data_IF_496519521524
#
_entry.id   IF_496519521524
#
_cell.length_a   1.000
_cell.length_b   1.000
_cell.length_c   1.000
_cell.angle_alpha   90.00
_cell.angle_beta   90.00
_cell.angle_gamma   90.00
#
_symmetry.space_group_name_H-M   'P 1'
#
loop_
_entity.id
_entity.type
_entity.pdbx_description
1 polymer ?
#
# COMPACT_ATOMS: atom_id res chain seq x y z
N UNK A 1 3.83 -19.96 -14.88
CA UNK A 1 4.68 -19.10 -13.76
C UNK A 1 6.02 -18.67 -14.01
N UNK A 2 6.16 -17.51 -14.81
CA UNK A 2 7.25 -16.97 -15.20
C UNK A 2 8.31 -16.81 -13.77
N UNK A 3 9.57 -17.75 -13.62
CA UNK A 3 10.29 -16.97 -12.36
C UNK A 3 10.94 -15.57 -12.84
N UNK A 4 10.66 -14.96 -11.65
CA UNK A 4 11.07 -13.48 -11.66
C UNK A 4 12.47 -13.50 -11.73
N UNK A 5 13.29 -12.93 -12.21
CA UNK A 5 14.70 -12.56 -11.99
C UNK A 5 15.34 -12.30 -10.71
N UNK A 6 14.51 -11.17 -9.95
CA UNK A 6 15.37 -11.49 -8.61
C UNK A 6 15.26 -11.82 -7.80
N UNK A 7 16.86 -11.98 -6.80
CA UNK A 7 16.72 -12.79 -6.06
C UNK A 7 15.82 -12.88 -4.80
N UNK A 8 15.43 -11.38 -4.47
CA UNK A 8 14.73 -11.49 -3.07
C UNK A 8 13.38 -11.88 -3.06
N UNK A 9 12.72 -11.81 -4.80
CA UNK A 9 11.10 -12.10 -4.69
C UNK A 9 11.24 -13.20 -4.61
N UNK A 10 12.39 -14.31 -5.23
CA UNK A 10 12.20 -15.40 -5.29
C UNK A 10 12.86 -16.20 -4.10
N UNK A 11 13.46 -15.32 -3.05
CA UNK A 11 13.17 -16.03 -1.57
C UNK A 11 11.99 -15.72 -1.04
N UNK A 12 11.46 -14.54 -0.87
CA UNK A 12 9.91 -14.00 -0.80
C UNK A 12 8.87 -15.58 -1.29
N UNK A 13 8.91 -15.72 -2.16
CA UNK A 13 8.44 -16.74 -3.11
C UNK A 13 8.21 -17.80 -2.57
N UNK A 14 9.60 -18.75 -2.13
CA UNK A 14 10.17 -19.64 -1.46
C UNK A 14 9.60 -19.84 -0.32
N UNK A 15 9.65 -18.71 0.80
CA UNK A 15 9.16 -18.26 2.17
C UNK A 15 8.13 -18.74 2.21
N UNK A 16 6.94 -17.87 1.40
CA UNK A 16 5.77 -17.36 1.35
C UNK A 16 5.02 -19.29 0.94
N UNK A 17 5.88 -20.11 0.33
CA UNK A 17 5.00 -21.39 -0.23
C UNK A 17 5.90 -22.62 0.89
N UNK A 18 6.50 -21.70 1.97
CA UNK A 18 7.35 -22.90 3.29
C UNK A 18 5.69 -22.43 4.17
N UNK A 19 5.57 -21.55 4.57
CA UNK A 19 4.49 -20.87 5.87
C UNK A 19 2.91 -21.81 5.28
N UNK A 20 3.33 -22.57 4.68
CA UNK A 20 1.53 -23.55 3.92
C UNK A 20 0.53 -22.61 3.58
N UNK A 21 0.34 -21.52 2.87
CA UNK A 21 -0.68 -20.61 2.58
C UNK A 21 -1.73 -22.02 1.91
N UNK A 22 -3.01 -21.58 2.95
CA UNK A 22 -4.16 -22.17 1.77
C UNK A 22 -4.68 -21.51 0.69
N UNK A 23 -5.08 -22.68 -0.14
CA UNK A 23 -5.67 -21.93 -1.15
C UNK A 23 -6.75 -20.88 -1.41
N UNK A 24 -6.90 -20.09 -0.23
CA UNK A 24 -7.75 -19.04 0.30
C UNK A 24 -6.94 -18.13 0.38
N UNK A 25 -5.95 -18.36 1.07
CA UNK A 25 -5.23 -17.22 1.47
C UNK A 25 -4.13 -16.68 0.03
N UNK A 26 -4.26 -17.35 -1.15
CA UNK A 26 -3.72 -17.30 -2.02
C UNK A 26 -4.55 -16.74 -2.84
N UNK A 27 -5.66 -16.62 -3.39
CA UNK A 27 -6.89 -16.12 -3.64
C UNK A 27 -6.95 -14.88 -2.93
N UNK A 28 -6.97 -14.63 -1.59
CA UNK A 28 -6.84 -13.01 -1.36
C UNK A 28 -5.80 -12.68 -2.04
N UNK A 29 -3.94 -13.15 -1.50
CA UNK A 29 -3.16 -12.52 -2.09
C UNK A 29 -3.68 -11.95 -3.65
N UNK A 30 -4.10 -13.34 -4.53
CA UNK A 30 -4.65 -12.65 -5.99
C UNK A 30 -5.33 -11.14 -6.09
N UNK A 31 -6.75 -10.91 -5.41
CA UNK A 31 -7.39 -9.82 -5.36
C UNK A 31 -6.31 -8.49 -4.85
N UNK A 32 -5.58 -9.04 -3.73
CA UNK A 32 -4.58 -7.44 -3.05
C UNK A 32 -3.89 -7.49 -4.42
N UNK A 33 -2.77 -8.24 -5.46
CA UNK A 33 -2.54 -7.88 -6.70
C UNK A 33 -3.15 -6.52 -7.22
N UNK A 34 -4.29 -7.66 -7.47
CA UNK A 34 -5.46 -6.26 -8.48
C UNK A 34 -5.67 -5.38 -7.75
N UNK A 35 -5.91 -5.10 -6.72
CA UNK A 35 -5.55 -3.82 -6.10
C UNK A 35 -4.71 -2.66 -6.19
N UNK A 36 -3.47 -2.84 -6.29
CA UNK A 36 -2.21 -2.58 -6.15
C UNK A 36 -1.61 -2.36 -7.67
N UNK A 37 -2.16 -3.07 -8.69
CA UNK A 37 -1.71 -3.05 -9.64
C UNK A 37 -2.32 -1.70 -10.56
N UNK A 38 -3.52 -1.16 -9.98
CA UNK A 38 -3.46 0.34 -10.32
C UNK A 38 -2.74 1.62 -9.92
N UNK A 39 -2.08 1.19 -9.08
CA UNK A 39 -1.34 1.89 -7.99
C UNK A 39 -0.01 2.19 -8.76
N UNK A 40 0.81 0.68 -8.86
CA UNK A 40 1.83 0.82 -10.01
C UNK A 40 1.69 1.02 -11.25
N UNK A 41 0.41 1.12 -12.04
CA UNK A 41 0.57 2.28 -13.10
C UNK A 41 0.71 3.15 -13.29
N UNK A 42 -0.28 3.97 -12.38
CA UNK A 42 -0.22 5.40 -12.13
C UNK A 42 1.09 5.54 -11.28
N UNK A 43 1.84 5.20 -10.37
CA UNK A 43 3.24 5.07 -10.21
C UNK A 43 4.23 5.57 -11.00
N UNK A 44 4.20 4.29 -11.99
CA UNK A 44 4.91 4.44 -12.96
C UNK A 44 4.76 5.60 -14.14
N UNK A 45 3.34 5.42 -14.35
CA UNK A 45 3.34 6.52 -15.45
C UNK A 45 3.47 7.79 -15.36
N UNK A 46 3.33 8.41 -13.62
CA UNK A 46 3.57 9.61 -13.11
C UNK A 46 5.38 9.63 -13.01
N UNK A 47 5.91 8.94 -12.50
CA UNK A 47 7.55 8.38 -12.99
C UNK A 47 7.96 8.61 -13.90
N UNK A 48 7.64 8.05 -14.86
CA UNK A 48 8.06 7.95 -16.29
C UNK A 48 7.94 9.38 -16.76
N UNK A 49 6.71 10.72 -16.36
CA UNK A 49 6.22 12.08 -17.41
C UNK A 49 7.54 12.50 -17.05
N UNK A 50 8.01 13.66 -17.40
CA UNK A 50 9.23 14.78 -17.85
C UNK A 50 8.79 15.91 -17.04
N UNK A 51 7.74 16.48 -16.97
CA UNK A 51 6.95 16.99 -16.02
C UNK A 51 5.37 16.40 -15.53
N UNK A 52 5.74 16.21 -14.58
CA UNK A 52 4.38 15.65 -13.31
C UNK A 52 3.85 16.94 -13.17
N UNK A 53 2.75 17.86 -14.04
CA UNK A 53 1.88 18.51 -12.94
C UNK A 53 1.56 18.32 -12.33
N UNK A 54 0.63 19.50 -11.56
CA UNK A 54 -0.18 19.40 -10.29
C UNK A 54 -1.73 19.00 -10.69
N UNK A 55 -2.10 19.36 -12.18
CA UNK A 55 -3.58 19.03 -12.61
C UNK A 55 -3.50 17.75 -13.37
N UNK A 56 -2.32 16.88 -13.13
CA UNK A 56 -2.48 15.99 -14.10
C UNK A 56 -2.46 14.85 -12.56
N UNK A 57 -1.42 15.20 -11.59
CA UNK A 57 -1.56 14.16 -10.46
C UNK A 57 -3.22 13.82 -9.72
N UNK A 58 -3.87 14.95 -9.57
CA UNK A 58 -5.46 15.20 -9.45
C UNK A 58 -6.15 14.56 -10.32
N UNK A 59 -6.54 14.61 -11.27
CA UNK A 59 -6.19 13.73 -12.50
C UNK A 59 -6.36 11.98 -11.98
N UNK A 60 -5.52 11.59 -11.86
CA UNK A 60 -5.03 10.60 -11.56
C UNK A 60 -5.59 10.36 -10.52
N UNK A 61 -5.21 11.16 -9.30
CA UNK A 61 -6.23 10.73 -7.52
C UNK A 61 -7.20 10.49 -7.94
N UNK A 62 -8.03 11.02 -8.40
CA UNK A 62 -9.28 11.04 -9.14
C UNK A 62 -9.94 9.87 -9.72
N UNK A 63 -8.87 8.94 -10.45
CA UNK A 63 -9.15 8.05 -11.15
C UNK A 63 -9.08 6.83 -10.24
N UNK A 64 -7.96 6.82 -9.81
CA UNK A 64 -7.69 5.57 -8.46
C UNK A 64 -8.64 6.13 -7.31
N UNK A 65 -9.31 7.06 -6.88
CA UNK A 65 -10.02 6.98 -5.63
C UNK A 65 -11.27 6.34 -5.79
N UNK A 66 -11.57 6.44 -7.81
CA UNK A 66 -13.38 5.94 -7.66
C UNK A 66 -12.82 4.75 -7.89
N UNK A 67 -12.06 4.14 -8.12
CA UNK A 67 -11.46 2.55 -8.46
C UNK A 67 -11.57 1.68 -6.93
N UNK A 68 -10.95 2.74 -5.98
CA UNK A 68 -11.08 2.12 -4.62
C UNK A 68 -12.07 2.41 -3.81
N UNK A 69 -13.04 3.33 -4.01
CA UNK A 69 -13.90 3.11 -2.88
C UNK A 69 -15.21 2.34 -2.74
N UNK A 70 -15.01 2.31 -1.06
CA UNK A 70 -15.62 1.09 -0.63
C UNK A 70 -17.26 1.27 -1.12
N UNK A 71 -17.85 -0.12 -1.01
CA UNK A 71 -19.42 -0.25 -1.28
C UNK A 71 -19.74 0.31 0.20
N UNK A 72 -21.19 0.82 0.24
CA UNK A 72 -22.24 1.49 1.04
C UNK A 72 -22.48 0.82 2.51
N UNK A 73 -22.11 -0.96 2.39
CA UNK A 73 -22.54 -1.64 2.78
C UNK A 73 -21.36 -2.49 3.94
N UNK A 74 -20.12 -1.82 3.45
CA UNK A 74 -18.95 -1.93 4.74
C UNK A 74 -18.71 -1.56 5.21
N UNK A 75 -18.71 -2.05 6.71
CA UNK A 75 -18.17 -1.98 8.35
C UNK A 75 -16.80 -1.64 8.07
N UNK A 76 -16.45 -0.44 7.89
CA UNK A 76 -15.17 0.05 7.20
C UNK A 76 -14.53 0.70 9.13
N UNK A 77 -13.79 -0.54 9.39
CA UNK A 77 -12.72 0.02 10.44
C UNK A 77 -12.13 1.33 10.17
N UNK A 78 -12.32 2.64 10.83
CA UNK A 78 -11.14 3.64 11.10
C UNK A 78 -10.32 3.69 10.98
N UNK A 79 -9.18 3.83 9.88
CA UNK A 79 -7.56 3.54 10.30
C UNK A 79 -7.33 4.61 11.09
N UNK A 80 -6.06 4.72 12.36
CA UNK A 80 -5.30 6.02 12.57
C UNK A 80 -4.26 6.08 11.54
N UNK A 81 -4.50 7.26 11.03
CA UNK A 81 -3.67 7.48 10.34
C UNK A 81 -2.92 8.69 10.48
N UNK A 82 -3.15 9.48 12.06
CA UNK A 82 -2.29 10.18 13.00
C UNK A 82 -1.11 9.72 13.76
N UNK A 83 -1.09 8.28 14.05
CA UNK A 83 -0.66 7.73 14.43
C UNK A 83 0.68 7.98 13.73
N UNK A 84 1.99 8.47 13.94
CA UNK A 84 3.52 7.99 13.37
C UNK A 84 3.83 6.27 13.73
N UNK A 85 2.88 5.29 14.44
CA UNK A 85 3.50 3.79 14.81
C UNK A 85 3.03 2.65 13.39
N UNK A 86 3.82 3.17 12.47
CA UNK A 86 4.06 2.22 11.01
C UNK A 86 4.85 1.39 11.29
N UNK A 87 4.42 -0.31 10.92
CA UNK A 87 5.37 -1.45 10.55
C UNK A 87 6.62 -1.07 9.68
N UNK A 88 6.89 0.19 9.26
CA UNK A 88 7.93 0.78 7.84
C UNK A 88 8.92 1.52 8.77
N UNK A 89 8.37 2.11 10.25
CA UNK A 89 9.67 3.17 10.65
C UNK A 89 10.51 2.35 10.94
N UNK A 90 11.70 3.37 10.78
CA UNK A 90 13.28 2.82 10.85
C UNK A 90 13.51 2.35 12.15
N UNK A 91 12.87 2.57 13.36
CA UNK A 91 12.86 2.14 14.84
C UNK A 91 11.90 0.68 14.73
N UNK A 92 11.71 0.30 14.20
CA UNK A 92 10.92 -1.34 14.10
C UNK A 92 11.67 -2.45 13.41
N UNK A 93 11.77 -3.09 14.80
CA UNK A 93 12.05 -4.46 14.35
C UNK A 93 11.34 -5.93 14.34
N UNK A 94 11.61 -6.85 13.78
CA UNK A 94 10.41 -7.76 13.51
C UNK A 94 10.97 -8.87 15.17
N UNK A 95 9.72 -9.38 15.67
CA UNK A 95 9.97 -10.15 16.78
C UNK A 95 11.08 -11.46 16.45
N UNK A 96 11.01 -12.19 15.69
CA UNK A 96 11.93 -13.40 14.93
C UNK A 96 13.31 -12.57 14.10
N UNK A 97 13.30 -11.29 13.92
CA UNK A 97 14.52 -11.37 13.28
C UNK A 97 15.38 -11.50 13.97
N UNK A 98 16.98 -11.94 13.73
CA UNK A 98 18.05 -12.23 13.84
C UNK A 98 18.55 -10.89 14.78
N UNK A 99 19.30 -10.96 16.15
CA UNK A 99 19.32 -10.03 16.70
C UNK A 99 20.41 -9.13 15.99
N UNK A 100 21.39 -9.68 14.85
CA UNK A 100 22.45 -8.90 14.36
C UNK A 100 22.14 -7.98 12.97
N UNK A 101 21.16 -7.77 12.78
CA UNK A 101 20.75 -7.09 11.53
C UNK A 101 20.05 -5.95 11.27
N UNK A 102 20.85 -5.20 11.58
CA UNK A 102 20.08 -3.43 12.00
C UNK A 102 19.98 -3.34 10.26
N UNK A 103 18.69 -3.34 9.62
CA UNK A 103 18.33 -2.96 8.74
C UNK A 103 18.57 -1.39 8.19
N UNK A 104 18.79 -0.23 9.14
CA UNK A 104 19.20 0.73 9.44
C UNK A 104 19.86 1.32 10.54
N UNK A 105 20.64 1.48 10.38
CA UNK A 105 21.94 2.62 11.48
C UNK A 105 21.05 2.81 12.82
N UNK A 106 19.87 3.20 12.87
CA UNK A 106 18.94 3.41 13.97
C UNK A 106 18.99 2.33 15.27
N UNK A 107 19.11 2.36 16.66
CA UNK A 107 18.60 1.47 17.28
C UNK A 107 17.09 1.09 17.38
N UNK A 108 16.77 -0.06 16.98
CA UNK A 108 15.25 -0.43 17.30
C UNK A 108 15.23 -0.03 18.39
N UNK A 109 13.44 0.27 18.77
CA UNK A 109 13.04 0.68 19.88
C UNK A 109 11.50 0.09 19.83
N UNK A 110 11.12 -1.08 18.83
CA UNK A 110 9.74 -1.73 19.15
C UNK A 110 10.26 -2.79 18.17
N UNK A 111 9.51 -3.84 18.59
CA UNK A 111 9.20 -5.07 18.11
C UNK A 111 7.76 -5.45 17.70
N UNK A 112 7.73 -5.57 16.06
CA UNK A 112 6.22 -6.00 15.66
C UNK A 112 6.44 -7.52 15.82
N UNK A 113 4.89 -8.08 15.88
CA UNK A 113 5.47 -9.51 15.79
C UNK A 113 4.11 -10.22 14.66
N UNK A 114 4.78 -10.38 13.23
CA UNK A 114 4.25 -10.98 11.76
C UNK A 114 3.89 -11.64 11.72
N UNK A 115 4.04 -12.91 12.58
CA UNK A 115 3.83 -14.51 12.15
C UNK A 115 1.68 -14.33 13.37
N UNK A 116 1.26 -13.72 13.46
CA UNK A 116 -0.15 -13.36 13.94
C UNK A 116 -0.70 -13.47 12.42
N UNK A 117 -1.47 -14.44 11.98
CA UNK A 117 -2.08 -14.62 10.83
C UNK A 117 -3.26 -13.45 10.75
N UNK A 118 -3.07 -13.03 9.80
CA UNK A 118 -4.35 -12.17 9.69
C UNK A 118 -5.52 -12.78 8.58
N UNK A 119 -6.83 -12.18 9.28
CA UNK A 119 -8.01 -12.17 8.72
C UNK A 119 -8.42 -11.56 7.59
N UNK A 120 -9.07 -13.25 7.04
CA UNK A 120 -8.72 -13.03 4.89
C UNK A 120 -10.45 -12.26 5.14
N UNK A 121 -11.56 -12.63 6.10
CA UNK A 121 -12.46 -12.39 5.51
C UNK A 121 -12.48 -10.92 4.98
N UNK A 122 -13.09 -10.70 3.98
CA UNK A 122 -13.61 -9.82 3.27
C UNK A 122 -12.09 -8.51 3.00
N UNK A 123 -11.18 -9.14 3.29
CA UNK A 123 -9.95 -8.70 2.75
C UNK A 123 -9.71 -7.36 1.97
N UNK A 124 -10.21 -7.87 0.58
CA UNK A 124 -10.14 -6.70 -0.01
C UNK A 124 -11.11 -5.93 0.19
N UNK A 125 -11.77 -5.66 0.89
CA UNK A 125 -13.11 -4.38 1.10
C UNK A 125 -12.19 -3.65 2.26
N UNK A 126 -11.74 -4.49 3.07
CA UNK A 126 -11.01 -3.39 3.99
C UNK A 126 -9.97 -3.04 3.64
N UNK A 127 -8.83 -3.51 2.70
CA UNK A 127 -7.75 -3.13 2.30
C UNK A 127 -8.00 -1.62 1.01
N UNK A 128 -9.27 -1.58 0.17
CA UNK A 128 -9.93 -1.10 -0.12
C UNK A 128 -10.10 0.67 0.32
N UNK A 129 -10.85 0.60 1.23
CA UNK A 129 -11.58 1.47 2.18
C UNK A 129 -9.98 2.12 3.52
N UNK A 130 -9.24 1.22 3.71
CA UNK A 130 -8.16 1.44 4.32
C UNK A 130 -6.95 2.56 3.30
N UNK A 131 -6.93 2.25 1.74
CA UNK A 131 -6.61 3.21 0.88
C UNK A 131 -7.10 4.38 0.56
N UNK A 132 -8.51 4.42 0.56
CA UNK A 132 -9.52 5.54 0.28
C UNK A 132 -9.11 6.61 1.46
N UNK A 133 -9.50 5.87 2.53
CA UNK A 133 -9.54 6.91 3.79
C UNK A 133 -7.68 7.72 3.54
N UNK A 134 -6.81 6.62 3.17
CA UNK A 134 -5.34 7.60 2.87
C UNK A 134 -5.04 8.06 2.17
N UNK A 135 -5.85 8.10 1.27
CA UNK A 135 -6.09 8.97 -0.03
C UNK A 135 -6.29 10.23 0.51
N UNK A 136 -7.33 10.44 1.12
CA UNK A 136 -8.29 11.01 1.23
C UNK A 136 -7.89 12.33 2.63
N UNK A 137 -6.72 11.02 3.65
CA UNK A 137 -6.13 12.26 4.33
C UNK A 137 -4.88 12.67 3.96
N UNK A 138 -4.25 12.26 3.27
CA UNK A 138 -2.83 12.45 2.78
C UNK A 138 -2.94 13.47 1.45
N UNK A 139 -3.81 13.51 0.66
CA UNK A 139 -4.31 14.46 -0.63
C UNK A 139 -5.89 15.15 0.10
N UNK A 140 -5.62 16.10 1.06
CA UNK A 140 -6.88 16.49 0.96
C UNK A 140 -6.35 17.89 0.32
N UNK A 141 -6.82 18.11 -1.14
CA UNK A 141 -6.57 19.09 -1.61
C UNK A 141 -8.03 19.86 -1.49
N UNK A 142 -8.20 21.20 -1.19
CA UNK A 142 -8.73 22.35 -1.03
C UNK A 142 -9.37 22.80 -2.59
N UNK A 143 -10.47 22.58 -3.05
CA UNK A 143 -10.45 22.68 -4.83
C UNK A 143 -10.57 23.50 -5.86
N UNK A 144 -10.13 24.90 -4.69
CA UNK A 144 -9.34 26.09 -5.59
C UNK A 144 -8.07 25.67 -5.85
N UNK A 145 -7.62 25.25 -5.17
CA UNK A 145 -5.90 24.82 -5.75
C UNK A 145 -6.27 23.84 -6.72
N UNK A 146 -6.77 23.01 -6.88
CA UNK A 146 -7.12 22.05 -8.31
C UNK A 146 -7.53 22.99 -9.33
N UNK A 147 -8.12 23.75 -9.19
CA UNK A 147 -8.58 24.70 -10.18
C UNK A 147 -8.09 25.93 -10.33
N UNK A 148 -6.51 26.37 -9.58
CA UNK A 148 -5.66 27.01 -10.40
C UNK A 148 -5.24 26.47 -10.34
N UNK A 149 -4.45 24.96 -10.30
CA UNK A 149 -3.36 23.88 -11.17
C UNK A 149 -4.24 23.92 -12.14
N UNK A 150 -5.53 23.32 -12.51
CA UNK A 150 -5.66 23.35 -14.09
C UNK A 150 -5.62 24.85 -15.31
N UNK A 151 -5.61 25.62 -14.28
CA UNK A 151 -6.23 26.72 -15.14
C UNK A 151 -4.27 27.33 -15.39
N UNK A 152 -3.24 26.57 -14.13
CA UNK A 152 -1.59 27.40 -14.16
C UNK A 152 -0.86 26.25 -15.30
N UNK A 153 -1.35 25.04 -15.16
CA UNK A 153 -0.70 24.06 -16.01
C UNK A 153 -0.30 24.23 -17.62
N UNK A 154 0.93 24.72 -17.45
CA UNK A 154 1.32 25.08 -19.39
C UNK A 154 0.55 24.10 -20.61
#
# INVERSE_FOLDING_TARGET
>A
MLIDPDASTRRDGKRLKKINLTENKWQEIGKLIIILEDFARVTEYLGGSKYTTISLMYSVLAIINQKILPDDNSDVEVIDLTSQNIAFDDDVGYEDAPEDEPISGQPIRRKININMPQNCINLDKRVKAALYQAMNHYWEVPQEQEMLAALLDP
#
